data_IF_413330455609
#
_entry.id   IF_413330455609
#
_cell.length_a   1.000
_cell.length_b   1.000
_cell.length_c   1.000
_cell.angle_alpha   90.00
_cell.angle_beta   90.00
_cell.angle_gamma   90.00
#
_symmetry.space_group_name_H-M   'P 1'
#
loop_
_entity.id
_entity.type
_entity.pdbx_description
1 polymer ?
#
# COMPACT_ATOMS: atom_id res chain seq x y z
N UNK A 1 16.54 5.29 16.40
CA UNK A 1 15.79 5.90 16.03
C UNK A 1 15.49 7.39 15.61
N UNK A 2 15.24 7.75 14.50
CA UNK A 2 15.34 8.97 14.50
C UNK A 2 14.10 9.36 14.06
N UNK A 3 13.22 10.30 14.06
CA UNK A 3 12.22 10.72 14.04
C UNK A 3 12.12 12.23 13.23
N UNK A 4 11.49 12.26 11.74
CA UNK A 4 11.34 13.97 11.45
C UNK A 4 10.20 14.27 11.11
N UNK A 5 9.84 14.98 11.41
CA UNK A 5 8.70 15.93 11.60
C UNK A 5 8.72 17.49 11.25
N UNK A 6 7.88 17.74 10.34
CA UNK A 6 7.27 19.10 10.05
C UNK A 6 6.34 19.07 9.36
N UNK A 7 5.77 20.31 8.99
CA UNK A 7 4.61 20.99 8.09
C UNK A 7 5.40 20.33 6.47
N UNK A 8 3.75 20.44 5.66
CA UNK A 8 4.09 20.03 4.08
C UNK A 8 5.03 21.29 3.52
N UNK A 9 6.29 20.48 2.79
CA UNK A 9 7.05 21.55 2.14
C UNK A 9 8.67 21.80 3.28
N UNK A 10 8.12 21.12 4.04
CA UNK A 10 9.61 21.37 5.28
C UNK A 10 11.19 20.93 4.76
N UNK A 11 10.99 19.96 3.78
CA UNK A 11 12.34 19.83 3.47
C UNK A 11 12.72 18.03 3.59
N UNK A 12 11.95 17.15 4.34
CA UNK A 12 11.46 16.14 4.58
C UNK A 12 12.55 15.36 4.10
N UNK A 13 11.65 14.77 2.94
CA UNK A 13 11.92 14.41 1.39
C UNK A 13 13.87 14.62 1.19
N UNK A 14 14.09 15.27 1.05
CA UNK A 14 15.33 16.05 0.85
C UNK A 14 16.34 16.01 1.65
N UNK A 15 16.24 15.87 3.27
CA UNK A 15 16.96 15.57 4.17
C UNK A 15 16.93 13.96 4.31
N UNK A 16 16.19 13.05 4.30
CA UNK A 16 16.03 11.56 3.93
C UNK A 16 16.87 11.11 2.78
N UNK A 17 16.94 11.76 1.39
CA UNK A 17 18.20 11.88 0.71
C UNK A 17 19.44 12.17 1.02
N UNK A 18 19.63 13.08 1.74
CA UNK A 18 20.98 13.58 2.22
C UNK A 18 21.42 12.88 3.10
N UNK A 19 20.72 12.25 4.02
CA UNK A 19 20.96 11.17 4.93
C UNK A 19 21.80 9.79 4.46
N UNK A 20 20.61 9.36 3.81
CA UNK A 20 20.98 8.12 2.52
C UNK A 20 22.68 8.34 1.87
N UNK A 21 22.72 9.56 1.26
CA UNK A 21 23.71 10.23 0.51
C UNK A 21 25.24 9.93 1.10
N UNK A 22 24.85 10.58 2.65
CA UNK A 22 25.97 10.43 3.90
C UNK A 22 26.41 9.18 4.43
N UNK A 23 25.68 8.12 3.71
CA UNK A 23 25.59 7.08 4.86
C UNK A 23 26.53 6.31 4.01
N UNK A 24 25.83 6.64 2.61
CA UNK A 24 26.97 5.63 1.07
C UNK A 24 28.10 6.20 0.87
N UNK A 25 28.42 7.29 1.61
CA UNK A 25 29.94 8.34 1.36
C UNK A 25 30.81 7.40 2.72
N UNK A 26 29.84 7.56 3.88
CA UNK A 26 30.87 6.56 5.20
C UNK A 26 30.79 5.44 5.07
N UNK A 27 29.98 4.48 4.05
CA UNK A 27 30.04 2.61 4.31
C UNK A 27 29.59 2.52 3.09
N UNK A 28 29.92 2.12 1.80
CA UNK A 28 30.01 0.94 0.93
C UNK A 28 28.67 0.17 0.71
N UNK A 29 29.46 -0.59 1.78
CA UNK A 29 28.99 -2.11 1.73
C UNK A 29 27.39 -2.43 2.33
N UNK A 30 26.88 -1.56 3.12
CA UNK A 30 25.58 -1.67 3.70
C UNK A 30 23.96 -1.36 2.42
N UNK A 31 22.84 -2.02 2.48
CA UNK A 31 22.23 -2.01 1.97
C UNK A 31 21.15 -0.73 2.23
N UNK A 32 20.42 0.06 1.69
CA UNK A 32 19.61 0.90 2.17
C UNK A 32 18.15 0.42 1.83
N UNK A 33 17.34 0.56 2.25
CA UNK A 33 15.85 -0.09 2.04
C UNK A 33 14.96 1.84 2.10
N UNK A 34 14.82 2.23 1.50
CA UNK A 34 13.34 3.51 1.18
C UNK A 34 12.32 2.80 1.11
N UNK A 35 11.33 3.12 2.15
CA UNK A 35 10.24 2.88 2.13
C UNK A 35 9.05 3.62 2.04
N UNK A 36 8.55 3.82 0.55
CA UNK A 36 7.42 4.42 0.10
C UNK A 36 5.98 4.39 -0.54
N UNK A 37 5.26 4.80 -0.31
CA UNK A 37 3.84 4.30 -0.85
C UNK A 37 3.48 4.11 -2.23
N UNK A 38 3.19 3.22 -2.83
CA UNK A 38 3.55 2.54 -3.99
C UNK A 38 3.21 3.57 -4.89
N UNK A 39 2.44 4.61 -5.21
CA UNK A 39 2.33 5.90 -6.04
C UNK A 39 3.47 6.64 -6.40
N UNK A 40 4.24 7.05 -5.55
CA UNK A 40 5.75 7.83 -5.67
C UNK A 40 6.78 6.75 -5.73
N UNK A 41 6.69 5.16 -6.39
CA UNK A 41 8.22 4.34 -6.05
C UNK A 41 8.96 5.42 -7.25
N UNK A 42 8.12 5.56 -8.66
CA UNK A 42 8.89 5.74 -9.64
C UNK A 42 9.68 7.02 -9.78
N UNK A 43 8.86 7.88 -9.11
CA UNK A 43 9.63 9.42 -8.70
C UNK A 43 11.01 9.38 -7.98
N UNK A 44 10.74 8.66 -6.96
CA UNK A 44 11.46 8.56 -5.85
C UNK A 44 12.50 7.79 -6.51
N UNK A 45 12.74 6.95 -7.32
CA UNK A 45 13.82 6.01 -8.24
C UNK A 45 14.62 6.92 -9.25
N UNK A 46 14.01 7.78 -9.80
CA UNK A 46 14.33 9.01 -10.63
C UNK A 46 15.48 9.85 -9.95
N UNK A 47 14.82 10.35 -9.21
CA UNK A 47 15.21 11.51 -7.81
C UNK A 47 16.15 10.97 -7.15
N UNK A 48 16.70 9.70 -6.76
CA UNK A 48 17.61 9.01 -6.39
C UNK A 48 18.61 8.58 -7.30
N UNK A 49 17.89 8.03 -8.65
CA UNK A 49 19.12 7.91 -9.92
C UNK A 49 20.08 9.12 -9.92
N UNK A 50 19.28 10.19 -10.16
CA UNK A 50 20.16 11.45 -10.13
C UNK A 50 21.16 11.96 -9.19
N UNK A 51 20.87 12.04 -8.42
CA UNK A 51 21.56 12.23 -7.16
C UNK A 51 22.67 11.33 -6.61
N UNK A 52 22.29 10.48 -6.69
CA UNK A 52 23.61 9.08 -6.59
C UNK A 52 24.46 8.12 -7.48
N UNK A 53 23.98 8.90 -8.80
CA UNK A 53 25.22 8.03 -9.90
C UNK A 53 26.31 7.83 -9.52
N UNK A 54 27.37 7.11 -9.10
CA UNK A 54 27.17 5.56 -9.49
C UNK A 54 26.86 4.69 -8.16
N UNK A 55 26.63 5.34 -7.17
CA UNK A 55 25.88 4.25 -5.41
C UNK A 55 24.44 4.26 -5.46
N UNK A 56 23.99 4.43 -6.97
CA UNK A 56 22.52 3.74 -6.69
C UNK A 56 21.98 2.35 -6.43
N UNK A 57 23.08 1.31 -7.12
CA UNK A 57 22.63 0.12 -6.96
C UNK A 57 22.96 0.02 -4.93
N UNK A 58 23.07 0.26 -4.23
CA UNK A 58 23.23 0.10 -2.78
C UNK A 58 21.84 0.80 -2.12
N UNK A 59 21.18 1.04 -3.04
CA UNK A 59 19.56 1.81 -2.64
C UNK A 59 18.25 0.83 -3.15
N UNK A 60 17.62 0.32 -2.42
CA UNK A 60 16.49 0.08 -2.86
C UNK A 60 15.16 1.16 -2.62
N UNK A 61 14.52 1.09 -3.33
CA UNK A 61 12.92 1.72 -3.14
C UNK A 61 12.17 0.85 -3.23
N UNK A 62 11.19 0.80 -2.27
CA UNK A 62 10.01 -0.56 -1.31
C UNK A 62 8.71 -0.02 -1.59
N UNK A 63 8.02 -0.65 -1.52
CA UNK A 63 6.54 0.12 -0.91
C UNK A 63 6.13 -1.37 0.15
N UNK A 64 5.34 -1.22 1.11
CA UNK A 64 4.91 -1.95 1.84
C UNK A 64 4.14 -3.47 0.79
N UNK A 65 3.31 -3.48 -0.26
CA UNK A 65 3.33 -4.32 -1.49
C UNK A 65 4.29 -5.06 -2.06
N UNK A 66 5.13 -4.42 -2.25
CA UNK A 66 6.47 -4.62 -2.67
C UNK A 66 7.06 -5.76 -1.27
N UNK A 67 7.36 -5.59 -0.47
CA UNK A 67 7.60 -5.88 0.81
C UNK A 67 7.33 -7.52 1.04
N UNK A 68 6.15 -7.29 1.20
CA UNK A 68 4.84 -8.08 1.18
C UNK A 68 5.08 -10.11 0.01
N UNK A 69 5.23 -8.84 -1.07
CA UNK A 69 5.53 -10.10 -2.47
C UNK A 69 6.87 -10.32 -1.78
N UNK A 70 7.63 -10.23 -1.67
CA UNK A 70 9.04 -10.75 -1.60
C UNK A 70 9.46 -11.34 -0.07
N UNK A 71 8.60 -11.48 0.87
CA UNK A 71 8.86 -12.02 1.74
C UNK A 71 7.71 -13.81 1.47
N UNK A 72 7.21 -13.83 0.11
CA UNK A 72 6.31 -15.14 0.11
C UNK A 72 5.22 -14.83 0.57
N UNK A 73 4.49 -14.07 1.21
CA UNK A 73 3.36 -13.88 1.99
C UNK A 73 2.57 -14.10 0.99
N UNK A 74 1.70 -15.01 0.65
CA UNK A 74 1.20 -15.38 -0.55
C UNK A 74 -0.77 -14.91 0.30
N UNK A 75 -0.82 -13.63 0.38
CA UNK A 75 -2.12 -13.30 0.37
C UNK A 75 -3.09 -13.62 -0.71
N UNK A 76 -3.79 -14.15 -0.55
CA UNK A 76 -4.92 -14.12 -1.53
C UNK A 76 -6.13 -13.18 -2.00
N UNK A 77 -5.19 -12.22 -2.82
CA UNK A 77 -5.47 -11.02 -3.11
C UNK A 77 -6.92 -11.18 -4.29
N UNK A 78 -7.93 -11.65 -3.42
CA UNK A 78 -8.80 -11.10 -4.27
C UNK A 78 -9.26 -9.54 -4.66
N UNK A 79 -9.01 -9.62 -6.12
CA UNK A 79 -9.47 -8.53 -6.98
C UNK A 79 -10.81 -8.07 -6.71
N UNK A 80 -11.05 -7.03 -7.01
CA UNK A 80 -12.36 -6.24 -6.78
C UNK A 80 -13.75 -6.71 -7.63
N UNK A 81 -13.50 -6.71 -9.00
CA UNK A 81 -14.49 -7.80 -9.76
C UNK A 81 -14.51 -8.93 -9.25
N UNK A 82 -13.60 -9.75 -8.99
CA UNK A 82 -13.89 -11.47 -7.87
C UNK A 82 -14.87 -10.85 -7.02
N UNK A 83 -14.48 -9.95 -5.70
CA UNK A 83 -15.22 -9.60 -4.66
C UNK A 83 -16.43 -9.58 -5.02
N UNK A 84 -16.63 -8.59 -6.23
CA UNK A 84 -18.30 -8.31 -6.27
C UNK A 84 -18.79 -9.78 -6.91
N UNK A 85 -18.62 -9.99 -8.09
CA UNK A 85 -18.82 -11.53 -8.35
C UNK A 85 -19.26 -12.56 -7.29
N UNK A 86 -18.30 -12.80 -5.95
CA UNK A 86 -18.48 -13.37 -4.91
C UNK A 86 -19.47 -12.55 -3.89
N UNK A 87 -19.52 -11.17 -3.70
CA UNK A 87 -20.79 -11.15 -2.92
C UNK A 87 -22.06 -10.99 -3.71
N UNK A 88 -22.03 -10.87 -5.09
CA UNK A 88 -23.64 -10.72 -5.41
C UNK A 88 -24.11 -12.26 -5.58
N UNK A 89 -23.04 -12.88 -5.63
CA UNK A 89 -23.70 -14.99 -5.59
C UNK A 89 -23.88 -15.07 -3.53
N UNK A 90 -23.13 -14.42 -2.95
CA UNK A 90 -24.12 -14.90 -1.88
C UNK A 90 -25.20 -13.83 -1.28
N UNK A 91 -24.94 -12.62 -1.82
CA UNK A 91 -26.39 -12.28 -1.56
C UNK A 91 -27.69 -12.58 -2.15
N UNK A 92 -27.52 -12.90 -3.40
CA UNK A 92 -28.71 -13.44 -4.63
C UNK A 92 -29.33 -15.14 -3.84
N UNK A 93 -28.17 -15.50 -2.79
CA UNK A 93 -28.23 -16.91 -2.52
C UNK A 93 -28.96 -16.43 -1.05
N UNK A 94 -28.78 -15.85 -0.22
CA UNK A 94 -29.42 -15.26 1.04
C UNK A 94 -30.28 -14.42 1.23
N UNK A 95 -30.70 -13.92 -0.15
CA UNK A 95 -31.42 -12.32 -0.17
C UNK A 95 -33.20 -12.41 0.70
N UNK A 96 -33.31 -13.88 1.06
CA UNK A 96 -34.48 -14.01 1.84
C UNK A 96 -33.75 -13.38 3.31
N UNK A 97 -32.65 -13.52 3.99
CA UNK A 97 -32.68 -13.63 4.92
C UNK A 97 -32.21 -12.46 5.60
N UNK A 98 -32.36 -11.35 4.32
CA UNK A 98 -32.20 -10.00 4.80
C UNK A 98 -33.31 -9.32 5.65
N UNK A 99 -33.33 -8.45 6.50
CA UNK A 99 -33.84 -7.81 7.54
C UNK A 99 -34.13 -6.54 6.63
N UNK A 100 -33.25 -5.78 6.48
CA UNK A 100 -33.61 -4.44 5.96
C UNK A 100 -33.58 -3.77 4.06
N UNK A 101 -32.12 -4.74 3.70
CA UNK A 101 -32.28 -4.43 2.21
C UNK A 101 -32.98 -5.55 1.32
N UNK A 102 -33.57 -5.87 2.10
CA UNK A 102 -34.74 -7.23 0.85
C UNK A 102 -35.45 -6.62 -0.44
N UNK A 103 -35.43 -5.14 -0.48
CA UNK A 103 -35.75 -4.17 -2.24
C UNK A 103 -34.61 -4.01 -2.93
N UNK A 104 -33.56 -4.06 -2.30
CA UNK A 104 -32.28 -3.32 -2.84
C UNK A 104 -31.33 -4.14 -3.22
N UNK A 105 -31.26 -5.62 -2.52
CA UNK A 105 -29.97 -6.24 -2.59
C UNK A 105 -29.75 -6.86 -3.97
N UNK A 106 -30.20 -6.71 -4.93
CA UNK A 106 -29.70 -6.69 -6.75
C UNK A 106 -29.47 -5.69 -7.51
N UNK A 107 -29.33 -4.41 -6.30
CA UNK A 107 -29.15 -3.23 -7.18
C UNK A 107 -27.48 -3.00 -7.25
N UNK A 108 -27.22 -3.07 -8.48
CA UNK A 108 -25.37 -2.62 -8.61
C UNK A 108 -24.89 -1.78 -7.59
N UNK A 109 -25.33 -0.80 -7.25
CA UNK A 109 -24.57 0.39 -6.04
C UNK A 109 -25.23 -0.26 -4.47
N UNK A 110 -25.85 -1.18 -4.48
CA UNK A 110 -25.99 -1.89 -2.86
C UNK A 110 -24.70 -2.91 -2.96
N UNK A 111 -24.10 -3.84 -3.73
CA UNK A 111 -23.46 -4.45 -3.76
C UNK A 111 -22.13 -3.69 -3.94
N UNK A 112 -22.24 -2.52 -4.34
CA UNK A 112 -20.69 -1.70 -4.67
C UNK A 112 -20.46 -0.99 -2.76
N UNK A 113 -21.51 -1.09 -2.39
CA UNK A 113 -21.51 -0.38 -1.20
C UNK A 113 -20.72 -1.20 0.11
N UNK A 114 -21.59 -2.41 -0.06
CA UNK A 114 -21.20 -3.48 0.73
C UNK A 114 -19.33 -4.20 0.27
N UNK A 115 -19.36 -3.86 -0.63
CA UNK A 115 -17.32 -4.50 -1.30
C UNK A 115 -16.88 -3.36 -0.37
N UNK A 116 -17.19 -2.56 -0.35
CA UNK A 116 -16.32 -0.93 0.22
C UNK A 116 -16.14 -1.19 1.31
N UNK A 117 -17.56 -1.40 2.10
CA UNK A 117 -17.56 -1.54 3.15
C UNK A 117 -16.59 -2.55 4.04
N UNK A 118 -16.56 -3.66 2.88
CA UNK A 118 -16.17 -4.85 3.68
C UNK A 118 -14.61 -4.48 3.64
N UNK A 119 -14.08 -3.71 2.61
CA UNK A 119 -12.84 -3.39 2.08
C UNK A 119 -12.34 -2.29 3.43
N UNK A 120 -13.06 -1.31 4.24
CA UNK A 120 -12.59 -0.27 5.18
C UNK A 120 -12.57 -1.22 6.56
N UNK A 121 -13.69 -2.35 6.29
CA UNK A 121 -13.48 -2.90 7.57
C UNK A 121 -12.62 -3.99 7.83
N UNK A 122 -11.81 -4.51 6.78
CA UNK A 122 -10.59 -5.21 6.26
C UNK A 122 -9.36 -4.46 7.55
N UNK A 123 -8.97 -3.65 6.69
CA UNK A 123 -8.23 -2.78 7.26
C UNK A 123 -8.19 -2.69 8.62
N UNK A 124 -9.57 -1.78 8.70
CA UNK A 124 -8.96 -1.87 10.21
C UNK A 124 -8.91 -2.84 11.55
N UNK A 125 -9.18 -3.99 10.46
CA UNK A 125 -9.46 -4.98 11.59
C UNK A 125 -8.12 -5.53 12.16
N UNK A 126 -7.47 -5.43 10.68
CA UNK A 126 -6.01 -5.78 10.44
C UNK A 126 -4.70 -5.42 11.23
N UNK A 127 -5.26 -3.89 11.60
CA UNK A 127 -4.61 -3.16 12.79
C UNK A 127 -4.75 -3.18 14.59
N UNK A 128 -6.09 -4.13 14.85
CA UNK A 128 -6.05 -4.50 16.06
C UNK A 128 -6.01 -5.66 16.35
N UNK A 129 -5.17 -6.76 15.28
CA UNK A 129 -4.84 -8.71 15.44
C UNK A 129 -3.31 -8.40 16.13
#
# INVERSE_FOLDING_TARGET
MEILLGPLGSGKTHRCYEEIIKTLKMNKKDKIIMIVPDQFSLEVELELAERLYPGLLLVEVSSFSKLVYKANIEIPMLNELERIMILKKVIEDNHKELKFFTKSYNKDGFIEKVNNFLVVFSDFFVLYS
#
